data_IF_410686772996
#
_entry.id   IF_410686772996
#
_cell.length_a   1.000
_cell.length_b   1.000
_cell.length_c   1.000
_cell.angle_alpha   90.00
_cell.angle_beta   90.00
_cell.angle_gamma   90.00
#
_symmetry.space_group_name_H-M   'P 1'
#
loop_
_entity.id
_entity.type
_entity.pdbx_description
1 polymer ?
2 non-polymer ?
3 non-polymer ?
4 water ?
#
# COMPACT_ATOMS: atom_id res chain seq x y z
N UNK A 11 -3.31 22.75 -2.07
CA UNK A 11 -4.12 21.90 -2.95
C UNK A 11 -4.68 22.69 -4.12
N UNK A 12 -4.29 22.30 -5.34
CA UNK A 12 -4.70 23.02 -6.53
C UNK A 12 -6.17 22.74 -6.81
N UNK A 13 -6.96 23.81 -6.97
CA UNK A 13 -8.33 23.71 -7.45
C UNK A 13 -8.27 23.63 -8.97
N UNK A 14 -8.86 22.61 -9.52
CA UNK A 14 -8.83 22.37 -10.96
C UNK A 14 -10.15 22.81 -11.57
N UNK A 15 -10.08 23.53 -12.70
CA UNK A 15 -11.32 23.91 -13.37
C UNK A 15 -11.91 22.73 -14.14
N UNK A 16 -13.24 22.53 -14.10
CA UNK A 16 -13.84 21.37 -14.76
C UNK A 16 -13.61 21.29 -16.26
N UNK A 17 -13.36 22.43 -16.91
CA UNK A 17 -13.05 22.39 -18.34
C UNK A 17 -11.73 21.69 -18.65
N UNK A 18 -10.91 21.41 -17.64
CA UNK A 18 -9.60 20.78 -17.84
C UNK A 18 -9.65 19.27 -17.62
N UNK A 19 -10.81 18.71 -17.32
CA UNK A 19 -10.91 17.31 -16.95
C UNK A 19 -11.91 16.62 -17.86
N UNK A 20 -11.56 15.47 -18.34
CA UNK A 20 -12.52 14.64 -19.06
C UNK A 20 -12.46 13.25 -18.45
N UNK A 21 -13.62 12.60 -18.42
CA UNK A 21 -13.77 11.23 -17.94
C UNK A 21 -13.99 10.33 -19.14
N UNK A 22 -13.20 9.26 -19.23
CA UNK A 22 -13.35 8.30 -20.32
C UNK A 22 -13.94 6.97 -19.92
N UNK A 23 -13.62 6.43 -18.75
CA UNK A 23 -14.04 5.08 -18.42
C UNK A 23 -14.24 4.99 -16.92
N UNK A 24 -15.25 4.24 -16.49
CA UNK A 24 -15.42 3.95 -15.08
C UNK A 24 -14.42 2.87 -14.68
N UNK A 25 -13.67 3.11 -13.61
CA UNK A 25 -12.81 2.11 -13.01
C UNK A 25 -13.56 1.29 -11.97
N UNK A 26 -14.27 1.96 -11.08
CA UNK A 26 -15.03 1.27 -10.05
C UNK A 26 -16.12 2.17 -9.50
N UNK A 27 -17.12 1.56 -8.88
CA UNK A 27 -18.24 2.33 -8.37
C UNK A 27 -18.50 1.96 -6.92
N UNK A 28 -18.97 2.97 -6.18
CA UNK A 28 -19.44 2.77 -4.81
C UNK A 28 -20.79 3.44 -4.62
N UNK A 29 -21.33 3.29 -3.41
CA UNK A 29 -22.61 3.90 -3.09
C UNK A 29 -22.51 5.39 -2.80
N UNK A 30 -21.30 5.91 -2.71
CA UNK A 30 -20.88 7.27 -2.45
C UNK A 30 -20.17 8.06 -3.58
N UNK A 31 -19.89 7.39 -4.67
CA UNK A 31 -19.13 7.99 -5.76
C UNK A 31 -18.55 6.91 -6.64
N UNK A 32 -17.81 7.35 -7.66
CA UNK A 32 -17.17 6.41 -8.57
C UNK A 32 -15.74 6.87 -8.75
N UNK A 33 -14.93 5.98 -9.32
CA UNK A 33 -13.58 6.30 -9.76
C UNK A 33 -13.55 6.09 -11.26
N UNK A 34 -13.02 7.09 -11.97
CA UNK A 34 -12.89 7.09 -13.42
C UNK A 34 -11.43 7.18 -13.81
N UNK A 35 -11.15 6.74 -15.03
CA UNK A 35 -9.92 7.04 -15.71
C UNK A 35 -10.29 8.22 -16.65
N UNK A 36 -9.47 9.24 -16.65
CA UNK A 36 -9.70 10.36 -17.55
C UNK A 36 -8.42 11.05 -17.92
N UNK A 37 -8.55 12.29 -18.42
CA UNK A 37 -7.41 13.10 -18.82
C UNK A 37 -7.52 14.47 -18.18
N UNK A 38 -6.36 15.07 -17.92
CA UNK A 38 -6.26 16.39 -17.29
C UNK A 38 -5.38 17.27 -18.16
N UNK A 39 -5.93 18.43 -18.55
CA UNK A 39 -5.15 19.43 -19.27
C UNK A 39 -4.52 20.34 -18.22
N UNK A 40 -3.21 20.53 -18.31
CA UNK A 40 -2.40 21.22 -17.31
C UNK A 40 -1.50 22.24 -18.02
N UNK A 41 -0.74 23.00 -17.22
CA UNK A 41 0.32 23.85 -17.74
C UNK A 41 -0.18 24.79 -18.83
N UNK A 42 -1.27 25.50 -18.53
CA UNK A 42 -1.79 26.55 -19.40
C UNK A 42 -2.32 25.97 -20.72
N UNK A 43 -2.75 24.72 -20.68
CA UNK A 43 -3.26 24.07 -21.87
C UNK A 43 -2.22 23.41 -22.75
N UNK A 44 -0.94 23.41 -22.35
CA UNK A 44 0.11 22.87 -23.21
C UNK A 44 0.45 21.41 -22.93
N UNK A 45 -0.20 20.79 -21.94
CA UNK A 45 0.16 19.47 -21.44
C UNK A 45 -1.14 18.73 -21.12
N UNK A 46 -1.16 17.41 -21.35
CA UNK A 46 -2.37 16.60 -21.13
C UNK A 46 -1.91 15.29 -20.52
N UNK A 47 -2.47 14.92 -19.37
CA UNK A 47 -1.97 13.71 -18.70
C UNK A 47 -3.11 12.79 -18.27
N UNK A 48 -2.91 11.47 -18.30
CA UNK A 48 -3.92 10.55 -17.79
C UNK A 48 -4.02 10.68 -16.28
N UNK A 49 -5.25 10.58 -15.77
CA UNK A 49 -5.52 10.74 -14.35
C UNK A 49 -6.58 9.75 -13.90
N UNK A 50 -6.60 9.48 -12.61
CA UNK A 50 -7.73 8.87 -11.94
C UNK A 50 -8.54 9.96 -11.26
N UNK A 51 -9.85 9.82 -11.31
CA UNK A 51 -10.80 10.84 -10.83
C UNK A 51 -11.81 10.16 -9.92
N UNK A 52 -11.86 10.57 -8.66
CA UNK A 52 -12.83 10.03 -7.72
C UNK A 52 -13.87 11.10 -7.41
N UNK A 53 -15.15 10.71 -7.45
CA UNK A 53 -16.24 11.66 -7.21
C UNK A 53 -16.91 11.42 -5.88
N UNK A 54 -17.60 12.46 -5.41
CA UNK A 54 -18.45 12.36 -4.22
C UNK A 54 -19.85 12.76 -4.64
N UNK A 55 -20.80 11.81 -4.57
CA UNK A 55 -22.17 12.04 -5.08
C UNK A 55 -22.99 12.99 -4.22
N UNK A 56 -23.98 13.61 -4.85
CA UNK A 56 -24.82 14.60 -4.17
C UNK A 56 -25.57 13.98 -2.99
N UNK A 57 -25.71 14.78 -1.93
CA UNK A 57 -26.31 14.32 -0.71
C UNK A 57 -25.30 13.95 0.36
N UNK A 58 -24.01 14.05 0.03
CA UNK A 58 -23.00 13.70 1.01
C UNK A 58 -23.16 14.54 2.28
N UNK A 59 -22.76 13.94 3.41
CA UNK A 59 -22.86 14.60 4.71
C UNK A 59 -21.62 15.44 4.96
N UNK A 60 -21.66 16.24 6.03
CA UNK A 60 -20.50 17.06 6.37
C UNK A 60 -19.30 16.18 6.65
N UNK A 61 -19.51 15.07 7.38
CA UNK A 61 -18.42 14.13 7.68
C UNK A 61 -17.81 13.58 6.42
N UNK A 62 -18.65 13.16 5.48
CA UNK A 62 -18.16 12.64 4.20
C UNK A 62 -17.36 13.69 3.47
N UNK A 63 -17.82 14.95 3.49
CA UNK A 63 -17.07 15.99 2.78
C UNK A 63 -15.72 16.22 3.45
N UNK A 64 -15.72 16.24 4.78
CA UNK A 64 -14.48 16.48 5.52
C UNK A 64 -13.49 15.36 5.24
N UNK A 65 -13.97 14.11 5.25
CA UNK A 65 -13.09 12.98 4.96
C UNK A 65 -12.61 13.01 3.51
N UNK A 66 -13.52 13.23 2.56
CA UNK A 66 -13.16 13.21 1.14
C UNK A 66 -12.11 14.26 0.84
N UNK A 67 -12.38 15.51 1.19
CA UNK A 67 -11.45 16.61 0.95
C UNK A 67 -10.21 16.48 1.84
N UNK A 68 -10.39 15.85 3.00
CA UNK A 68 -9.26 15.61 3.88
C UNK A 68 -8.25 14.63 3.32
N UNK A 69 -8.71 13.57 2.64
CA UNK A 69 -7.78 12.66 1.97
C UNK A 69 -6.94 13.41 0.96
N UNK A 70 -7.54 14.29 0.15
CA UNK A 70 -6.74 15.03 -0.82
C UNK A 70 -5.80 16.00 -0.12
N UNK A 71 -6.25 16.60 0.97
CA UNK A 71 -5.39 17.51 1.71
C UNK A 71 -4.13 16.83 2.24
N UNK A 72 -4.30 15.62 2.76
CA UNK A 72 -3.15 14.80 3.19
C UNK A 72 -2.27 14.43 2.01
N UNK A 73 -2.86 13.87 0.96
CA UNK A 73 -2.08 13.48 -0.21
C UNK A 73 -1.26 14.65 -0.77
N UNK A 74 -1.83 15.85 -0.77
CA UNK A 74 -1.15 17.02 -1.29
C UNK A 74 0.04 17.51 -0.46
N UNK A 75 0.21 16.98 0.75
CA UNK A 75 1.40 17.34 1.54
C UNK A 75 2.64 16.60 1.11
N UNK A 76 2.52 15.59 0.28
CA UNK A 76 3.64 14.69 0.01
C UNK A 76 4.19 14.84 -1.41
N UNK A 77 5.50 14.63 -1.55
CA UNK A 77 6.13 14.63 -2.87
C UNK A 77 7.21 13.55 -2.87
N UNK A 78 6.81 12.32 -3.19
CA UNK A 78 7.75 11.22 -3.13
C UNK A 78 7.40 10.23 -4.25
N UNK A 79 8.45 9.66 -4.83
CA UNK A 79 8.30 8.72 -5.93
C UNK A 79 7.37 7.57 -5.58
N UNK A 80 7.34 7.16 -4.32
CA UNK A 80 6.56 5.99 -3.90
C UNK A 80 5.29 6.35 -3.17
N UNK A 81 4.77 7.56 -3.38
CA UNK A 81 3.49 8.00 -2.82
C UNK A 81 2.66 8.54 -3.98
N UNK A 82 1.41 8.10 -4.08
CA UNK A 82 0.58 8.57 -5.19
C UNK A 82 0.53 10.09 -5.23
N UNK A 83 0.64 10.62 -6.43
CA UNK A 83 0.66 12.07 -6.64
C UNK A 83 -0.75 12.61 -6.84
N UNK A 84 -1.05 13.66 -6.12
CA UNK A 84 -2.29 14.41 -6.26
C UNK A 84 -2.10 15.48 -7.32
N UNK A 85 -3.00 15.48 -8.30
CA UNK A 85 -3.04 16.59 -9.26
C UNK A 85 -3.86 17.74 -8.73
N UNK A 86 -4.98 17.46 -8.08
CA UNK A 86 -5.75 18.54 -7.51
C UNK A 86 -7.16 18.09 -7.26
N UNK A 87 -8.03 19.06 -6.93
CA UNK A 87 -9.40 18.75 -6.57
C UNK A 87 -10.33 19.66 -7.32
N UNK A 88 -11.53 19.19 -7.54
CA UNK A 88 -12.65 20.06 -7.92
C UNK A 88 -13.60 20.10 -6.73
N UNK A 89 -13.62 21.23 -6.04
CA UNK A 89 -14.52 21.41 -4.91
C UNK A 89 -15.58 22.47 -5.14
N UNK A 90 -15.33 23.43 -6.05
CA UNK A 90 -16.26 24.55 -6.26
C UNK A 90 -17.42 24.17 -7.17
N UNK A 91 -17.27 23.09 -7.91
CA UNK A 91 -18.31 22.55 -8.77
C UNK A 91 -18.65 21.14 -8.33
N UNK A 92 -19.87 20.72 -8.61
CA UNK A 92 -20.36 19.40 -8.22
C UNK A 92 -20.62 18.51 -9.45
N UNK A 93 -20.34 17.20 -9.32
CA UNK A 93 -19.83 16.51 -8.13
C UNK A 93 -18.39 16.86 -7.90
N UNK A 94 -18.03 16.89 -6.62
CA UNK A 94 -16.64 17.17 -6.28
C UNK A 94 -15.79 15.99 -6.72
N UNK A 95 -14.50 16.28 -7.00
CA UNK A 95 -13.57 15.29 -7.54
C UNK A 95 -12.23 15.42 -6.88
N UNK A 96 -11.58 14.27 -6.66
CA UNK A 96 -10.15 14.22 -6.38
C UNK A 96 -9.47 13.62 -7.60
N UNK A 97 -8.37 14.23 -8.03
CA UNK A 97 -7.70 13.88 -9.27
C UNK A 97 -6.26 13.52 -8.96
N UNK A 98 -5.89 12.27 -9.25
CA UNK A 98 -4.53 11.80 -8.99
C UNK A 98 -3.89 11.32 -10.27
N UNK A 99 -2.58 11.01 -10.21
CA UNK A 99 -2.01 10.25 -11.29
C UNK A 99 -2.71 8.91 -11.46
N UNK A 100 -2.68 8.41 -12.67
CA UNK A 100 -3.33 7.15 -13.02
C UNK A 100 -2.29 6.02 -12.95
N UNK A 101 -2.59 4.98 -12.19
CA UNK A 101 -1.68 3.84 -12.05
C UNK A 101 -2.23 2.69 -12.85
N UNK A 102 -1.52 2.33 -13.93
CA UNK A 102 -2.13 1.49 -14.94
C UNK A 102 -2.40 0.09 -14.46
N UNK A 103 -1.59 -0.42 -13.52
CA UNK A 103 -1.76 -1.80 -13.06
C UNK A 103 -2.58 -1.96 -11.81
N UNK A 104 -3.20 -0.90 -11.29
CA UNK A 104 -4.15 -1.05 -10.22
C UNK A 104 -3.52 -1.51 -8.93
N UNK A 105 -4.35 -2.18 -8.14
CA UNK A 105 -3.93 -2.53 -6.78
C UNK A 105 -2.94 -3.66 -6.79
N UNK A 106 -1.95 -3.59 -5.91
CA UNK A 106 -0.86 -4.56 -5.91
C UNK A 106 -1.33 -5.97 -5.60
N UNK A 107 -2.24 -6.13 -4.62
CA UNK A 107 -2.68 -7.50 -4.27
C UNK A 107 -3.33 -8.18 -5.46
N UNK A 108 -4.22 -7.49 -6.14
CA UNK A 108 -4.90 -8.10 -7.26
C UNK A 108 -3.94 -8.29 -8.42
N UNK A 109 -3.04 -7.34 -8.65
CA UNK A 109 -2.05 -7.46 -9.69
C UNK A 109 -1.18 -8.70 -9.49
N UNK A 110 -0.68 -8.93 -8.28
CA UNK A 110 0.16 -10.09 -8.09
C UNK A 110 -0.62 -11.38 -8.26
N UNK A 111 -1.87 -11.41 -7.82
CA UNK A 111 -2.69 -12.62 -8.00
C UNK A 111 -2.90 -12.91 -9.46
N UNK A 112 -2.91 -11.88 -10.33
CA UNK A 112 -3.07 -12.09 -11.77
C UNK A 112 -1.76 -12.33 -12.48
N UNK A 113 -0.63 -12.23 -11.80
CA UNK A 113 0.72 -12.41 -12.32
C UNK A 113 1.49 -13.46 -11.53
N UNK A 114 0.76 -14.46 -11.01
CA UNK A 114 1.36 -15.35 -10.02
C UNK A 114 2.59 -16.04 -10.59
N UNK A 115 3.72 -15.95 -9.87
CA UNK A 115 4.94 -16.62 -10.28
C UNK A 115 5.70 -15.96 -11.42
N UNK A 116 5.28 -14.77 -11.88
CA UNK A 116 5.85 -14.22 -13.12
C UNK A 116 6.97 -13.23 -12.89
N UNK A 117 7.26 -12.83 -11.66
CA UNK A 117 8.30 -11.85 -11.42
C UNK A 117 9.53 -12.52 -10.84
N UNK A 118 10.69 -11.87 -10.95
CA UNK A 118 11.86 -12.40 -10.27
C UNK A 118 11.84 -12.01 -8.78
N UNK A 119 12.67 -12.73 -8.01
CA UNK A 119 12.88 -12.33 -6.62
C UNK A 119 13.34 -10.90 -6.57
N UNK A 120 14.27 -10.48 -7.43
CA UNK A 120 14.76 -9.13 -7.36
C UNK A 120 13.67 -8.13 -7.66
N UNK A 121 12.78 -8.44 -8.58
CA UNK A 121 11.66 -7.55 -8.84
C UNK A 121 10.78 -7.42 -7.61
N UNK A 122 10.43 -8.54 -6.98
CA UNK A 122 9.57 -8.49 -5.77
C UNK A 122 10.25 -7.72 -4.64
N UNK A 123 11.55 -7.93 -4.46
CA UNK A 123 12.26 -7.20 -3.42
C UNK A 123 12.32 -5.73 -3.76
N UNK A 124 12.48 -5.38 -5.04
CA UNK A 124 12.46 -3.98 -5.43
C UNK A 124 11.11 -3.32 -5.21
N UNK A 125 10.02 -4.06 -5.36
CA UNK A 125 8.69 -3.50 -5.05
C UNK A 125 8.59 -3.20 -3.56
N UNK A 126 9.12 -4.11 -2.73
CA UNK A 126 9.07 -3.87 -1.28
C UNK A 126 9.97 -2.72 -0.92
N UNK A 127 11.12 -2.55 -1.58
CA UNK A 127 11.97 -1.40 -1.28
C UNK A 127 11.24 -0.09 -1.60
N UNK A 128 10.52 -0.04 -2.70
CA UNK A 128 9.76 1.16 -3.01
C UNK A 128 8.68 1.44 -1.99
N UNK A 129 7.93 0.40 -1.60
CA UNK A 129 6.91 0.62 -0.59
C UNK A 129 7.54 1.09 0.72
N UNK A 130 8.66 0.48 1.13
CA UNK A 130 9.36 0.92 2.35
C UNK A 130 9.84 2.34 2.25
N UNK A 131 10.31 2.77 1.10
CA UNK A 131 10.77 4.15 0.95
C UNK A 131 9.61 5.10 1.06
N UNK A 132 8.46 4.77 0.47
CA UNK A 132 7.29 5.63 0.66
C UNK A 132 6.84 5.67 2.12
N UNK A 133 6.86 4.49 2.80
CA UNK A 133 6.48 4.50 4.21
C UNK A 133 7.49 5.25 5.06
N UNK A 134 8.80 5.16 4.75
CA UNK A 134 9.77 5.91 5.54
C UNK A 134 9.48 7.39 5.42
N UNK A 135 9.19 7.87 4.23
CA UNK A 135 8.83 9.25 4.03
C UNK A 135 7.57 9.63 4.78
N UNK A 136 6.52 8.82 4.70
CA UNK A 136 5.32 9.15 5.46
C UNK A 136 5.59 9.20 6.94
N UNK A 137 6.32 8.23 7.46
CA UNK A 137 6.59 8.22 8.90
C UNK A 137 7.38 9.46 9.31
N UNK A 138 8.36 9.83 8.52
CA UNK A 138 9.20 10.98 8.89
C UNK A 138 8.47 12.27 8.68
N UNK A 139 7.44 12.32 7.85
CA UNK A 139 6.52 13.45 7.72
C UNK A 139 5.48 13.44 8.81
N UNK A 140 5.58 12.53 9.79
CA UNK A 140 4.71 12.43 10.96
C UNK A 140 3.31 11.95 10.58
N UNK A 141 3.22 11.06 9.60
CA UNK A 141 1.95 10.47 9.22
C UNK A 141 1.96 8.97 9.51
N UNK A 142 0.94 8.49 10.21
CA UNK A 142 0.74 7.07 10.46
C UNK A 142 -0.37 6.62 9.54
N UNK A 143 -0.09 5.58 8.74
CA UNK A 143 -1.03 5.17 7.73
C UNK A 143 -2.24 4.44 8.32
N UNK A 144 -1.98 3.50 9.20
CA UNK A 144 -2.97 2.69 9.93
C UNK A 144 -3.66 1.62 9.09
N UNK A 145 -3.52 1.65 7.75
CA UNK A 145 -4.22 0.68 6.88
C UNK A 145 -3.28 0.20 5.80
N UNK A 146 -2.02 -0.02 6.15
CA UNK A 146 -1.03 -0.44 5.16
C UNK A 146 -1.29 -1.92 4.84
N UNK A 147 -1.48 -2.22 3.56
CA UNK A 147 -1.84 -3.54 3.03
C UNK A 147 -1.60 -3.44 1.55
N UNK A 148 -1.35 -4.61 0.91
CA UNK A 148 -1.08 -4.54 -0.52
C UNK A 148 -2.28 -4.00 -1.32
N UNK A 149 -3.54 -4.17 -0.83
CA UNK A 149 -4.68 -3.59 -1.50
C UNK A 149 -4.63 -2.08 -1.54
N UNK A 150 -3.78 -1.43 -0.72
CA UNK A 150 -3.73 0.03 -0.72
C UNK A 150 -2.49 0.53 -1.41
N UNK A 151 -1.82 -0.32 -2.17
CA UNK A 151 -0.62 0.03 -2.91
C UNK A 151 -0.92 -0.12 -4.39
N UNK A 152 -0.72 0.96 -5.14
CA UNK A 152 -1.02 0.94 -6.56
C UNK A 152 0.26 0.74 -7.34
N UNK A 153 0.13 0.21 -8.56
CA UNK A 153 1.27 -0.17 -9.37
C UNK A 153 1.12 0.47 -10.74
N UNK A 154 2.19 1.14 -11.19
CA UNK A 154 2.14 1.74 -12.54
C UNK A 154 2.67 0.80 -13.61
N UNK A 155 2.68 1.29 -14.88
CA UNK A 155 3.04 0.42 -15.99
C UNK A 155 4.48 -0.04 -15.91
N UNK A 156 5.32 0.69 -15.17
CA UNK A 156 6.73 0.39 -15.00
C UNK A 156 7.01 -0.36 -13.73
N UNK A 157 5.96 -0.89 -13.09
CA UNK A 157 6.10 -1.73 -11.90
C UNK A 157 6.50 -0.96 -10.63
N UNK A 158 6.44 0.37 -10.65
CA UNK A 158 6.69 1.18 -9.47
C UNK A 158 5.47 1.08 -8.60
N UNK A 159 5.71 0.78 -7.32
CA UNK A 159 4.64 0.68 -6.34
C UNK A 159 4.55 1.96 -5.51
N UNK A 160 3.32 2.45 -5.32
CA UNK A 160 3.10 3.68 -4.55
C UNK A 160 2.04 3.48 -3.49
N UNK A 161 2.34 3.99 -2.29
CA UNK A 161 1.38 3.98 -1.23
C UNK A 161 0.25 4.93 -1.57
N UNK A 162 -0.97 4.42 -1.41
CA UNK A 162 -2.17 5.23 -1.53
C UNK A 162 -3.13 4.84 -0.41
N UNK A 163 -4.34 5.30 -0.55
CA UNK A 163 -5.48 5.19 0.18
C UNK A 163 -5.30 5.69 1.55
N UNK A 164 -5.30 6.97 1.64
CA UNK A 164 -5.15 7.77 2.82
C UNK A 164 -6.47 8.08 3.49
N UNK A 165 -7.48 7.25 3.24
CA UNK A 165 -8.81 7.42 3.82
C UNK A 165 -9.23 6.32 4.79
N UNK A 184 -13.48 -1.51 11.89
CA UNK A 184 -13.21 -1.22 10.47
C UNK A 184 -11.90 -1.84 9.97
N UNK A 185 -10.78 -1.50 10.64
CA UNK A 185 -9.42 -1.80 10.20
C UNK A 185 -9.13 -3.29 10.12
N UNK A 186 -8.77 -3.84 8.96
CA UNK A 186 -8.44 -5.26 8.93
C UNK A 186 -7.38 -5.72 9.92
N UNK A 187 -7.99 -6.50 10.82
CA UNK A 187 -7.31 -7.07 11.96
C UNK A 187 -6.01 -7.72 11.51
N UNK A 188 -6.04 -8.49 10.41
CA UNK A 188 -4.89 -9.35 10.15
C UNK A 188 -3.67 -8.60 9.60
N UNK A 189 -3.78 -7.31 9.31
CA UNK A 189 -2.62 -6.48 8.99
C UNK A 189 -2.17 -5.64 10.16
N UNK A 190 -2.86 -5.68 11.30
CA UNK A 190 -2.68 -4.67 12.35
C UNK A 190 -1.84 -5.21 13.48
N UNK A 191 -0.94 -4.36 14.02
CA UNK A 191 -0.13 -4.82 15.12
C UNK A 191 -0.97 -5.05 16.40
N UNK A 192 -0.50 -5.93 17.26
CA UNK A 192 -1.32 -6.26 18.46
C UNK A 192 -1.62 -5.05 19.33
N UNK A 193 -0.68 -4.10 19.54
CA UNK A 193 -1.02 -2.96 20.38
C UNK A 193 -2.00 -2.04 19.76
N UNK A 194 -2.11 -2.02 18.43
CA UNK A 194 -3.11 -1.19 17.79
C UNK A 194 -4.48 -1.85 17.86
N UNK A 195 -4.52 -3.18 17.70
CA UNK A 195 -5.80 -3.90 17.84
C UNK A 195 -6.39 -3.63 19.22
N UNK A 196 -5.62 -3.91 20.24
CA UNK A 196 -6.12 -3.92 21.62
C UNK A 196 -6.26 -2.50 22.17
N UNK A 197 -5.20 -1.70 22.07
CA UNK A 197 -5.16 -0.41 22.75
C UNK A 197 -5.37 0.76 21.82
N UNK A 198 -5.50 0.50 20.52
CA UNK A 198 -5.64 1.54 19.51
C UNK A 198 -4.41 2.45 19.49
N UNK A 199 -3.27 1.87 19.84
CA UNK A 199 -1.98 2.58 19.80
C UNK A 199 -1.37 2.41 18.39
N UNK A 200 -1.73 3.33 17.49
CA UNK A 200 -1.28 3.30 16.09
C UNK A 200 -0.10 4.28 15.98
N UNK A 201 1.03 3.76 15.52
CA UNK A 201 2.23 4.58 15.36
C UNK A 201 2.96 4.08 14.11
N UNK A 202 4.08 4.70 13.79
CA UNK A 202 4.85 4.16 12.67
C UNK A 202 5.35 2.77 12.96
N UNK A 203 5.46 2.34 14.22
CA UNK A 203 5.89 1.00 14.52
C UNK A 203 4.79 0.00 14.29
N UNK A 204 3.53 0.41 14.48
CA UNK A 204 2.46 -0.51 14.06
C UNK A 204 2.36 -0.56 12.54
N UNK A 205 2.70 0.55 11.83
CA UNK A 205 2.78 0.44 10.38
C UNK A 205 3.92 -0.49 9.96
N UNK A 206 5.00 -0.62 10.72
CA UNK A 206 6.04 -1.58 10.38
C UNK A 206 5.52 -3.00 10.47
N UNK A 207 4.72 -3.29 11.50
CA UNK A 207 4.10 -4.62 11.55
C UNK A 207 3.33 -4.86 10.26
N UNK A 208 2.49 -3.91 9.88
CA UNK A 208 1.71 -4.04 8.66
C UNK A 208 2.62 -4.20 7.46
N UNK A 209 3.74 -3.49 7.38
CA UNK A 209 4.64 -3.68 6.26
C UNK A 209 5.14 -5.09 6.24
N UNK A 210 5.43 -5.71 7.37
CA UNK A 210 5.81 -7.12 7.37
C UNK A 210 4.77 -8.00 6.71
N UNK A 211 3.48 -7.75 7.00
CA UNK A 211 2.43 -8.52 6.31
C UNK A 211 2.47 -8.20 4.84
N UNK A 212 2.68 -6.94 4.42
CA UNK A 212 2.80 -6.65 2.99
C UNK A 212 3.97 -7.39 2.38
N UNK A 213 5.08 -7.53 3.08
CA UNK A 213 6.18 -8.30 2.54
C UNK A 213 5.73 -9.72 2.27
N UNK A 214 5.02 -10.31 3.19
CA UNK A 214 4.53 -11.66 2.99
C UNK A 214 3.52 -11.71 1.86
N UNK A 215 2.59 -10.75 1.76
CA UNK A 215 1.72 -10.67 0.57
C UNK A 215 2.52 -10.61 -0.72
N UNK A 216 3.54 -9.80 -0.80
CA UNK A 216 4.28 -9.68 -2.05
C UNK A 216 4.95 -11.00 -2.38
N UNK A 217 5.65 -11.59 -1.42
CA UNK A 217 6.45 -12.77 -1.72
C UNK A 217 5.58 -13.96 -2.02
N UNK A 218 4.32 -13.97 -1.61
CA UNK A 218 3.39 -15.04 -1.92
C UNK A 218 2.49 -14.72 -3.10
N UNK A 219 2.71 -13.62 -3.79
CA UNK A 219 1.83 -13.22 -4.90
C UNK A 219 0.41 -13.05 -4.46
N UNK A 220 0.23 -12.42 -3.31
CA UNK A 220 -1.09 -12.04 -2.92
C UNK A 220 -1.88 -13.11 -2.19
N UNK A 221 -1.19 -14.02 -1.49
CA UNK A 221 -1.94 -14.94 -0.63
C UNK A 221 -2.63 -14.17 0.51
N UNK A 222 -3.75 -14.62 0.92
CA UNK A 222 -4.48 -13.99 2.03
C UNK A 222 -3.81 -14.34 3.36
N UNK A 223 -3.31 -13.33 4.09
CA UNK A 223 -2.66 -13.60 5.38
C UNK A 223 -3.54 -14.45 6.30
N UNK A 224 -2.95 -15.51 6.83
CA UNK A 224 -3.61 -16.38 7.83
C UNK A 224 -4.73 -17.23 7.26
N UNK A 225 -4.91 -17.21 5.95
CA UNK A 225 -5.83 -18.19 5.28
C UNK A 225 -7.18 -18.18 5.97
N UNK A 226 -7.72 -19.34 6.38
CA UNK A 226 -9.11 -19.40 6.81
C UNK A 226 -9.33 -19.00 8.27
N UNK A 227 -8.28 -18.65 9.03
CA UNK A 227 -8.48 -18.29 10.43
C UNK A 227 -9.41 -17.12 10.50
N UNK A 228 -10.26 -17.14 11.55
CA UNK A 228 -11.08 -15.97 11.84
C UNK A 228 -10.22 -14.88 12.49
N UNK A 229 -10.79 -13.67 12.53
CA UNK A 229 -10.10 -12.58 13.23
C UNK A 229 -9.68 -12.99 14.65
N UNK A 230 -10.60 -13.61 15.44
CA UNK A 230 -10.20 -13.93 16.79
C UNK A 230 -9.14 -15.02 16.82
N UNK A 231 -9.19 -15.95 15.87
CA UNK A 231 -8.12 -16.94 15.73
C UNK A 231 -6.78 -16.31 15.33
N UNK A 232 -6.81 -15.29 14.46
CA UNK A 232 -5.55 -14.58 14.16
C UNK A 232 -5.00 -13.94 15.41
N UNK A 233 -5.88 -13.29 16.20
CA UNK A 233 -5.43 -12.69 17.45
C UNK A 233 -4.92 -13.74 18.41
N UNK A 234 -5.62 -14.87 18.48
CA UNK A 234 -5.16 -15.95 19.33
C UNK A 234 -3.77 -16.41 18.90
N UNK A 235 -3.59 -16.66 17.59
CA UNK A 235 -2.30 -17.19 17.14
C UNK A 235 -1.15 -16.20 17.39
N UNK A 236 -1.37 -14.94 17.02
CA UNK A 236 -0.32 -13.93 17.20
C UNK A 236 0.07 -13.78 18.66
N UNK A 237 -0.94 -13.77 19.55
CA UNK A 237 -0.62 -13.59 20.97
C UNK A 237 0.04 -14.82 21.58
N UNK A 238 -0.08 -15.99 20.96
CA UNK A 238 0.66 -17.16 21.39
C UNK A 238 2.04 -17.23 20.78
N UNK A 239 2.40 -16.27 19.90
CA UNK A 239 3.70 -16.30 19.24
C UNK A 239 3.74 -16.94 17.87
N UNK A 240 2.62 -17.37 17.32
CA UNK A 240 2.62 -17.88 15.96
C UNK A 240 2.90 -16.70 15.04
N UNK A 241 3.62 -16.99 13.93
CA UNK A 241 3.80 -16.00 12.87
C UNK A 241 3.59 -16.69 11.55
N UNK A 242 3.28 -15.88 10.51
CA UNK A 242 3.09 -16.44 9.18
C UNK A 242 4.34 -17.20 8.77
N UNK A 243 4.18 -18.37 8.14
CA UNK A 243 5.33 -19.18 7.76
C UNK A 243 6.00 -18.62 6.52
N UNK A 244 7.17 -19.16 6.21
CA UNK A 244 7.89 -18.65 5.05
C UNK A 244 7.07 -18.82 3.77
N UNK A 245 7.09 -17.84 2.89
CA UNK A 245 6.60 -18.06 1.51
C UNK A 245 7.51 -19.05 0.81
N UNK A 246 6.98 -19.61 -0.27
CA UNK A 246 7.80 -20.47 -1.12
C UNK A 246 8.86 -19.64 -1.84
N UNK A 247 10.07 -20.25 -1.93
CA UNK A 247 11.21 -19.67 -2.63
C UNK A 247 11.57 -18.28 -2.11
N UNK A 248 11.42 -18.09 -0.79
CA UNK A 248 11.68 -16.77 -0.24
C UNK A 248 13.12 -16.71 0.28
N UNK A 249 13.88 -15.68 -0.07
CA UNK A 249 15.19 -15.46 0.54
C UNK A 249 15.12 -15.44 2.07
N UNK A 250 16.07 -16.17 2.67
CA UNK A 250 16.13 -16.18 4.11
C UNK A 250 16.20 -14.76 4.68
N UNK A 251 16.97 -13.87 4.05
CA UNK A 251 17.09 -12.55 4.62
C UNK A 251 15.77 -11.82 4.61
N UNK A 252 14.97 -12.03 3.56
CA UNK A 252 13.66 -11.39 3.47
C UNK A 252 12.70 -11.95 4.53
N UNK A 253 12.67 -13.28 4.71
CA UNK A 253 11.84 -13.79 5.80
C UNK A 253 12.31 -13.32 7.17
N UNK A 254 13.62 -13.30 7.42
CA UNK A 254 14.10 -12.78 8.70
C UNK A 254 13.63 -11.36 8.93
N UNK A 255 13.61 -10.54 7.87
CA UNK A 255 13.22 -9.17 8.04
C UNK A 255 11.75 -9.08 8.35
N UNK A 256 10.89 -9.85 7.62
CA UNK A 256 9.46 -9.76 7.98
C UNK A 256 9.20 -10.27 9.37
N UNK A 257 9.96 -11.25 9.83
CA UNK A 257 9.77 -11.72 11.20
C UNK A 257 10.10 -10.64 12.21
N UNK A 258 11.11 -9.81 11.93
CA UNK A 258 11.49 -8.74 12.83
C UNK A 258 10.41 -7.67 12.86
N UNK A 259 9.74 -7.44 11.73
CA UNK A 259 8.63 -6.53 11.71
C UNK A 259 7.50 -6.97 12.63
N UNK A 260 7.43 -8.27 12.92
CA UNK A 260 6.37 -8.81 13.75
C UNK A 260 6.84 -9.11 15.16
N UNK A 261 7.81 -8.35 15.68
CA UNK A 261 8.12 -8.45 17.11
C UNK A 261 6.94 -7.97 17.89
N UNK A 262 6.60 -8.71 18.97
CA UNK A 262 5.49 -8.29 19.79
C UNK A 262 5.73 -6.92 20.44
N UNK A 263 6.94 -6.70 20.94
CA UNK A 263 7.32 -5.42 21.55
C UNK A 263 7.65 -4.44 20.43
N UNK A 264 6.84 -3.40 20.31
CA UNK A 264 6.98 -2.50 19.16
C UNK A 264 8.34 -1.84 19.11
N UNK A 265 9.00 -1.60 20.26
CA UNK A 265 10.30 -0.94 20.17
C UNK A 265 11.36 -1.84 19.60
N UNK A 266 11.12 -3.17 19.51
CA UNK A 266 12.11 -4.05 18.93
C UNK A 266 11.96 -4.13 17.40
N UNK A 267 10.91 -3.59 16.84
CA UNK A 267 10.76 -3.72 15.39
C UNK A 267 11.75 -2.78 14.69
N UNK A 268 12.20 -3.15 13.48
CA UNK A 268 12.99 -2.17 12.72
C UNK A 268 12.18 -0.92 12.41
N UNK A 269 12.91 0.18 12.26
CA UNK A 269 12.27 1.36 11.67
C UNK A 269 12.23 1.22 10.16
N UNK A 270 11.39 2.02 9.54
CA UNK A 270 11.43 2.00 8.07
C UNK A 270 12.81 2.40 7.55
N UNK A 271 13.56 3.28 8.25
CA UNK A 271 14.88 3.56 7.74
C UNK A 271 15.73 2.30 7.73
N UNK A 272 15.61 1.43 8.73
CA UNK A 272 16.38 0.19 8.73
C UNK A 272 15.95 -0.74 7.60
N UNK A 273 14.64 -0.85 7.39
CA UNK A 273 14.11 -1.68 6.31
C UNK A 273 14.63 -1.24 4.96
N UNK A 274 14.57 0.08 4.66
CA UNK A 274 15.07 0.51 3.38
C UNK A 274 16.57 0.19 3.25
N UNK A 275 17.35 0.46 4.29
CA UNK A 275 18.77 0.21 4.24
C UNK A 275 19.05 -1.27 3.99
N UNK A 276 18.36 -2.16 4.70
CA UNK A 276 18.59 -3.60 4.51
C UNK A 276 18.21 -4.03 3.11
N UNK A 277 17.03 -3.62 2.62
CA UNK A 277 16.62 -4.00 1.28
C UNK A 277 17.62 -3.51 0.23
N UNK A 278 18.13 -2.28 0.40
CA UNK A 278 19.14 -1.76 -0.54
C UNK A 278 20.39 -2.60 -0.53
N UNK A 279 20.84 -3.00 0.63
CA UNK A 279 22.05 -3.82 0.70
C UNK A 279 21.84 -5.17 0.05
N UNK A 280 20.65 -5.77 0.21
CA UNK A 280 20.39 -7.05 -0.45
C UNK A 280 20.33 -6.91 -1.95
N UNK A 281 19.68 -5.87 -2.46
CA UNK A 281 19.56 -5.66 -3.89
C UNK A 281 20.93 -5.42 -4.52
N UNK A 282 21.79 -4.72 -3.83
CA UNK A 282 23.12 -4.38 -4.34
C UNK A 282 24.04 -5.56 -4.34
N UNK A 283 23.80 -6.55 -3.52
CA UNK A 283 24.62 -7.77 -3.50
C UNK A 283 23.67 -8.96 -3.65
N UNK A 284 23.13 -9.17 -4.86
CA UNK A 284 21.97 -10.04 -5.01
C UNK A 284 22.25 -11.50 -4.74
N UNK A 285 23.51 -11.93 -4.73
CA UNK A 285 23.76 -13.31 -4.29
C UNK A 285 23.27 -13.54 -2.87
N UNK A 286 23.18 -12.48 -2.06
CA UNK A 286 22.62 -12.60 -0.72
C UNK A 286 21.18 -13.12 -0.74
N UNK A 287 20.46 -12.94 -1.82
CA UNK A 287 19.09 -13.40 -1.93
C UNK A 287 18.97 -14.84 -2.39
N UNK A 288 20.11 -15.51 -2.68
CA UNK A 288 19.98 -16.88 -3.16
C UNK A 288 19.87 -17.88 -2.00
N UNK A 289 20.22 -17.47 -0.77
CA UNK A 289 20.03 -18.35 0.40
C UNK A 289 18.56 -18.31 0.77
N UNK A 290 17.87 -19.41 0.60
CA UNK A 290 16.42 -19.45 0.75
C UNK A 290 16.04 -20.00 2.12
N UNK A 291 15.00 -19.42 2.70
CA UNK A 291 14.39 -20.02 3.89
C UNK A 291 13.70 -21.32 3.52
N UNK A 292 13.79 -22.30 4.41
CA UNK A 292 13.14 -23.58 4.17
C UNK A 292 11.62 -23.39 4.08
N UNK A 293 11.00 -23.96 3.07
CA UNK A 293 9.56 -23.93 2.95
C UNK A 293 9.00 -25.27 3.43
N UNK A 294 7.97 -25.23 4.28
CA UNK A 294 7.19 -26.47 4.53
C UNK A 294 5.73 -26.24 4.88
N UNK A 297 2.83 -33.63 1.65
CA UNK A 297 3.58 -34.88 1.52
C UNK A 297 3.26 -35.68 0.25
N UNK A 298 4.20 -35.76 -0.69
CA UNK A 298 4.03 -36.56 -1.89
C UNK A 298 5.23 -37.50 -2.00
N UNK A 299 4.97 -38.79 -1.81
CA UNK A 299 6.00 -39.83 -1.76
C UNK A 299 6.01 -40.53 -3.11
N UNK A 300 7.17 -40.58 -3.74
CA UNK A 300 7.18 -41.19 -5.03
C UNK A 300 8.34 -42.05 -5.49
N UNK A 301 9.53 -41.47 -5.50
CA UNK A 301 10.64 -42.10 -6.23
C UNK A 301 10.78 -43.61 -6.04
#
# INVERSE_FOLDING_TARGET
>A
GDPNQAVLKFTTEIHPSCVTRQKVIGAGEFGEVYKGMLKTSSGKKEVPVAIKTLKAGYTEKQRVDFLGEAGIMGQFSHHNIIRLEGVISKYKPMMIITEYMENGALDKFLREKDGEFSVLQLVGMLRGIAAGMKYLANMNYVHRDLAARNILVNSNLVCKVSDFGLSRVLEDDPEATYTTSGGKIPIRWTAPEAISYRKFTSASDVWSFGIVMWEVMTYGERPYWELSNHEVMKAINDGFRLPTPMDCPSAIYQLMMQCWQQERARRPKFADIVSILDKLIRAPDSLKTLADFDPRVSIRLPSTSG
#
